data_IF_389070854853
#
_entry.id   IF_389070854853
#
_cell.length_a   1.000
_cell.length_b   1.000
_cell.length_c   1.000
_cell.angle_alpha   90.00
_cell.angle_beta   90.00
_cell.angle_gamma   90.00
#
_symmetry.space_group_name_H-M   'P 1'
#
loop_
_entity.id
_entity.type
_entity.pdbx_description
1 polymer ?
#
# COMPACT_ATOMS: atom_id res chain seq x y z
N UNK A 1 11.73 -10.29 -3.26
CA UNK A 1 11.49 -11.02 -4.49
C UNK A 1 9.76 -10.67 -3.74
N UNK A 2 8.36 -11.02 -4.71
CA UNK A 2 7.40 -10.61 -3.93
C UNK A 2 6.79 -11.64 -5.25
N UNK A 3 5.99 -12.50 -4.77
CA UNK A 3 5.44 -13.84 -6.02
C UNK A 3 3.98 -13.99 -5.38
N UNK A 4 2.83 -13.82 -6.48
CA UNK A 4 1.52 -14.21 -6.31
C UNK A 4 1.39 -14.70 -7.35
N UNK A 5 0.81 -16.28 -7.28
CA UNK A 5 0.58 -17.26 -8.12
C UNK A 5 -1.12 -18.10 -7.70
N UNK A 6 -2.13 -17.79 -8.79
CA UNK A 6 -3.47 -18.16 -8.85
C UNK A 6 -4.24 -17.69 -7.61
N UNK A 7 -3.88 -16.37 -6.74
CA UNK A 7 -4.36 -16.10 -5.61
C UNK A 7 -5.69 -15.40 -5.92
N UNK A 8 -6.22 -16.30 -5.05
CA UNK A 8 -8.22 -16.04 -5.10
C UNK A 8 -8.38 -15.59 -3.69
N UNK A 9 -9.54 -14.62 -3.53
CA UNK A 9 -10.13 -14.76 -2.56
C UNK A 9 -11.46 -13.99 -2.34
N UNK A 10 -12.88 -14.41 -1.23
CA UNK A 10 -13.99 -14.50 -1.71
C UNK A 10 -14.30 -14.10 -0.10
N UNK A 11 -15.27 -12.60 0.10
CA UNK A 11 -15.71 -12.43 0.90
C UNK A 11 -17.50 -12.79 1.16
N UNK A 12 -17.29 -13.37 2.46
CA UNK A 12 -19.02 -13.29 2.64
C UNK A 12 -19.15 -12.98 3.57
N UNK A 13 -20.49 -11.84 2.87
CA UNK A 13 -20.91 -10.76 3.65
C UNK A 13 -22.77 -11.44 4.07
N UNK A 14 -22.65 -10.95 4.88
CA UNK A 14 -24.20 -11.34 5.64
C UNK A 14 -25.23 -10.30 4.78
N UNK A 15 -26.85 -10.97 4.17
CA UNK A 15 -27.59 -9.84 3.79
C UNK A 15 -28.26 -9.29 4.93
N UNK A 16 -28.59 -7.97 5.19
CA UNK A 16 -29.22 -7.87 5.88
C UNK A 16 -30.74 -7.16 5.16
N UNK A 17 -31.39 -7.67 4.61
CA UNK A 17 -33.03 -6.88 4.27
C UNK A 17 -33.33 -5.61 5.35
N UNK A 18 -33.92 -4.60 4.58
CA UNK A 18 -34.26 -3.55 5.30
C UNK A 18 -35.27 -3.62 6.11
N UNK A 19 -35.26 -3.30 7.50
CA UNK A 19 -36.64 -2.73 8.19
C UNK A 19 -37.16 -3.13 9.23
N UNK A 20 -37.92 -2.83 10.25
CA UNK A 20 -37.90 -3.58 11.28
C UNK A 20 -38.76 -5.23 11.88
N UNK A 21 -39.11 -5.28 10.51
CA UNK A 21 -40.00 -7.09 10.83
C UNK A 21 -38.73 -8.02 10.15
N UNK A 22 -37.86 -7.53 9.58
CA UNK A 22 -36.73 -8.32 8.73
C UNK A 22 -35.65 -8.71 9.91
N UNK A 23 -35.42 -7.83 10.77
CA UNK A 23 -34.65 -8.24 11.96
C UNK A 23 -34.69 -9.12 12.96
N UNK A 24 -36.22 -9.70 12.95
CA UNK A 24 -36.38 -11.08 13.62
C UNK A 24 -35.95 -12.44 12.72
N UNK A 25 -36.80 -12.35 11.43
CA UNK A 25 -36.99 -13.62 10.26
C UNK A 25 -34.52 -13.26 9.91
N UNK A 26 -34.15 -12.17 10.33
CA UNK A 26 -32.52 -12.70 9.85
C UNK A 26 -32.16 -13.32 11.31
N UNK A 27 -32.18 -13.49 12.43
CA UNK A 27 -32.13 -14.24 13.02
C UNK A 27 -31.88 -16.03 13.25
N UNK A 28 -32.76 -16.15 11.93
CA UNK A 28 -32.90 -17.74 11.35
C UNK A 28 -32.80 -17.86 9.89
N UNK A 29 -32.58 -16.72 9.16
CA UNK A 29 -31.83 -16.87 7.61
C UNK A 29 -30.85 -16.41 7.77
N UNK A 30 -29.60 -17.56 6.78
CA UNK A 30 -28.37 -16.95 7.13
C UNK A 30 -27.93 -16.86 5.79
N UNK A 31 -28.31 -15.96 5.07
CA UNK A 31 -28.33 -15.90 3.69
C UNK A 31 -26.87 -14.85 4.17
N UNK A 32 -26.12 -15.68 3.04
CA UNK A 32 -24.51 -14.78 2.67
C UNK A 32 -24.66 -14.63 1.48
N UNK A 33 -23.82 -13.49 1.16
CA UNK A 33 -23.45 -13.27 -0.23
C UNK A 33 -22.30 -13.28 -0.62
N UNK A 34 -21.28 -13.87 -1.60
CA UNK A 34 -19.92 -13.80 -1.78
C UNK A 34 -19.78 -13.17 -2.79
N UNK A 35 -18.98 -12.55 -2.09
CA UNK A 35 -17.89 -11.36 -2.64
C UNK A 35 -16.45 -11.84 -3.47
N UNK A 36 -16.20 -11.84 -4.85
CA UNK A 36 -15.03 -12.08 -4.91
C UNK A 36 -14.10 -11.13 -5.15
N UNK A 37 -13.04 -11.02 -4.44
CA UNK A 37 -12.13 -9.47 -4.21
C UNK A 37 -10.90 -9.86 -4.92
N UNK A 38 -10.44 -11.17 -5.20
CA UNK A 38 -9.59 -11.64 -5.67
C UNK A 38 -9.73 -12.90 -6.57
N UNK A 39 -9.02 -13.09 -7.82
CA UNK A 39 -9.56 -14.39 -8.73
C UNK A 39 -8.48 -14.56 -9.49
N UNK A 40 -7.77 -15.81 -9.25
CA UNK A 40 -6.35 -16.40 -9.87
C UNK A 40 -5.30 -15.45 -10.28
N UNK A 41 -5.43 -13.82 -9.30
CA UNK A 41 -4.03 -13.27 -9.11
C UNK A 41 -2.83 -13.38 -9.27
N UNK A 42 -2.30 -13.57 -10.28
CA UNK A 42 -0.79 -13.78 -10.82
C UNK A 42 0.27 -12.45 -11.34
N UNK A 43 1.04 -12.30 -10.67
CA UNK A 43 2.54 -11.28 -10.66
C UNK A 43 3.57 -11.98 -9.88
N UNK A 44 4.80 -11.44 -10.50
CA UNK A 44 6.16 -11.65 -9.50
C UNK A 44 6.56 -10.16 -9.52
N UNK A 45 7.24 -9.36 -8.23
CA UNK A 45 7.81 -8.01 -8.67
C UNK A 45 9.11 -8.21 -7.90
N UNK A 46 10.25 -8.26 -8.67
CA UNK A 46 11.78 -8.41 -8.55
C UNK A 46 11.92 -7.79 -7.16
N UNK A 47 13.08 -7.48 -6.33
CA UNK A 47 13.95 -6.79 -5.25
C UNK A 47 13.98 -5.55 -6.22
N UNK A 48 14.30 -4.61 -4.87
CA UNK A 48 14.67 -2.86 -6.12
C UNK A 48 13.61 -2.16 -6.77
N UNK A 49 12.45 -3.24 -7.17
CA UNK A 49 11.64 -2.29 -8.28
C UNK A 49 10.84 -1.41 -7.50
N UNK A 50 9.93 -0.21 -8.36
CA UNK A 50 9.11 0.91 -8.07
C UNK A 50 8.11 0.14 -8.56
N UNK A 51 7.02 -0.36 -7.93
CA UNK A 51 5.71 -0.93 -8.76
C UNK A 51 4.30 -0.28 -8.96
N UNK A 52 3.93 0.52 -9.42
CA UNK A 52 1.98 0.89 -9.37
C UNK A 52 1.66 -0.46 -9.45
N UNK A 53 0.60 0.05 -8.36
CA UNK A 53 -0.40 -1.11 -8.18
C UNK A 53 -1.59 -0.26 -8.23
N UNK A 54 -2.33 -0.39 -9.44
CA UNK A 54 -3.75 0.77 -10.13
C UNK A 54 -4.98 0.13 -10.71
N UNK A 55 -5.69 0.49 -10.12
CA UNK A 55 -7.22 0.02 -10.14
C UNK A 55 -8.23 1.24 -9.79
N UNK A 56 -9.72 0.80 -10.06
CA UNK A 56 -10.53 1.10 -9.52
C UNK A 56 -10.99 0.91 -8.21
N UNK A 57 -11.85 1.46 -7.57
CA UNK A 57 -12.28 1.36 -6.35
C UNK A 57 -13.17 -0.36 -6.28
N UNK A 58 -12.84 -0.54 -5.15
CA UNK A 58 -14.05 -2.64 -5.65
C UNK A 58 -12.85 -3.04 -6.19
N UNK A 59 -11.49 -2.70 -7.22
CA UNK A 59 -10.89 -3.40 -8.38
C UNK A 59 -9.91 -4.68 -7.42
N UNK A 60 -9.71 -4.78 -5.76
CA UNK A 60 -8.90 -5.56 -4.60
C UNK A 60 -7.66 -5.06 -4.76
N UNK A 61 -7.30 -3.73 -4.60
CA UNK A 61 -5.97 -3.20 -4.16
C UNK A 61 -5.73 -3.20 -2.82
N UNK A 62 -6.71 -3.65 -1.99
CA UNK A 62 -6.42 -3.37 -0.36
C UNK A 62 -6.52 -5.01 -0.14
N UNK A 63 -7.17 -5.85 -0.62
CA UNK A 63 -7.42 -7.14 -0.72
C UNK A 63 -5.91 -7.41 -0.30
N UNK A 64 -5.12 -7.39 -2.08
CA UNK A 64 -4.05 -7.16 -2.35
C UNK A 64 -2.97 -7.41 -1.17
N UNK A 65 -2.97 -5.97 -0.82
CA UNK A 65 -2.12 -5.48 0.24
C UNK A 65 -2.24 -6.14 1.45
N UNK A 66 -3.73 -6.07 2.11
CA UNK A 66 -3.71 -7.24 3.21
C UNK A 66 -3.07 -8.66 3.07
N UNK A 67 -2.89 -9.27 1.98
CA UNK A 67 -2.58 -10.55 1.89
C UNK A 67 -0.87 -10.63 1.81
N UNK A 68 -0.21 -9.60 1.37
CA UNK A 68 0.60 -9.23 1.38
C UNK A 68 1.49 -8.51 2.58
N UNK A 69 0.62 -8.45 3.49
CA UNK A 69 0.96 -7.99 4.70
C UNK A 69 0.92 -8.95 5.81
N UNK A 70 0.40 -9.88 5.49
CA UNK A 70 0.02 -11.49 6.23
C UNK A 70 -1.08 -11.21 6.92
N UNK A 71 -1.84 -9.99 6.84
CA UNK A 71 -3.71 -9.94 7.60
C UNK A 71 -4.40 -10.66 7.16
N UNK A 72 -4.56 -11.08 5.84
CA UNK A 72 -5.52 -12.26 5.23
C UNK A 72 -4.74 -13.28 4.44
N UNK A 73 -5.41 -14.24 5.01
CA UNK A 73 -4.95 -15.45 4.03
C UNK A 73 -6.04 -15.91 2.72
N UNK A 74 -5.26 -16.04 1.72
CA UNK A 74 -5.94 -16.56 0.69
C UNK A 74 -7.48 -17.57 0.88
N UNK A 75 -8.13 -17.36 -0.17
CA UNK A 75 -8.56 -18.74 -0.55
C UNK A 75 -7.94 -20.07 -1.24
N UNK A 76 -7.02 -19.47 -2.00
CA UNK A 76 -6.63 -20.69 -3.09
C UNK A 76 -5.55 -19.29 -3.66
N UNK A 77 -4.32 -20.06 -3.93
CA UNK A 77 -3.06 -19.64 -4.59
C UNK A 77 -2.17 -19.89 -3.57
N UNK A 78 -1.00 -19.43 -4.03
CA UNK A 78 0.53 -19.23 -3.12
C UNK A 78 0.80 -17.34 -3.29
N UNK A 79 1.63 -17.21 -1.97
CA UNK A 79 1.78 -15.82 -2.38
C UNK A 79 3.08 -16.07 -1.23
N UNK A 80 4.34 -15.64 -2.09
CA UNK A 80 5.49 -15.59 -1.27
C UNK A 80 6.18 -13.91 -1.27
N UNK A 81 6.99 -13.87 -0.24
CA UNK A 81 7.52 -12.27 0.37
C UNK A 81 9.00 -12.73 0.60
N UNK A 82 9.84 -12.90 -0.24
CA UNK A 82 11.10 -13.66 -0.07
C UNK A 82 11.31 -14.88 0.10
N UNK A 83 11.47 -15.19 1.17
CA UNK A 83 11.42 -16.94 0.95
C UNK A 83 10.46 -17.10 2.70
N UNK A 84 9.53 -16.20 2.55
CA UNK A 84 8.41 -15.89 3.47
C UNK A 84 7.09 -16.50 3.18
N UNK A 85 6.16 -17.17 3.45
CA UNK A 85 5.02 -17.15 3.27
C UNK A 85 3.92 -16.02 4.29
N UNK A 86 3.53 -14.75 3.82
CA UNK A 86 3.04 -13.69 4.60
C UNK A 86 2.66 -14.27 6.03
N UNK A 87 1.58 -15.28 5.94
CA UNK A 87 0.63 -15.59 7.29
C UNK A 87 1.30 -16.77 8.14
N UNK A 88 2.17 -17.66 7.19
CA UNK A 88 3.01 -18.39 8.24
C UNK A 88 4.07 -18.22 9.43
N UNK A 89 4.96 -17.56 8.73
CA UNK A 89 5.62 -16.68 9.41
C UNK A 89 5.73 -15.63 10.05
N UNK A 90 4.36 -14.95 10.01
CA UNK A 90 3.92 -13.41 10.09
C UNK A 90 5.23 -12.46 11.11
N UNK A 91 5.44 -12.83 12.37
CA UNK A 91 7.23 -12.13 12.65
C UNK A 91 8.04 -11.89 12.17
N UNK A 92 8.24 -13.17 11.30
CA UNK A 92 9.62 -12.69 10.52
C UNK A 92 9.46 -11.38 9.25
N UNK A 93 8.52 -12.17 8.85
CA UNK A 93 7.93 -10.96 7.71
C UNK A 93 7.41 -9.69 8.06
N UNK A 94 6.99 -9.19 9.09
CA UNK A 94 6.42 -7.87 9.44
C UNK A 94 7.59 -7.56 9.32
N UNK A 95 8.61 -7.75 10.51
CA UNK A 95 10.11 -7.52 10.63
C UNK A 95 10.73 -6.75 9.56
N UNK A 96 10.28 -7.22 8.56
CA UNK A 96 10.85 -6.96 6.93
C UNK A 96 10.18 -5.89 5.66
N UNK A 97 8.95 -5.27 6.28
CA UNK A 97 7.93 -4.84 4.98
C UNK A 97 7.74 -3.56 6.56
N UNK A 98 7.47 -2.35 5.82
CA UNK A 98 7.09 -1.50 5.71
C UNK A 98 5.77 -0.56 5.21
N UNK A 99 5.07 -0.29 6.20
CA UNK A 99 3.36 -0.40 5.76
C UNK A 99 2.55 1.06 5.62
N UNK A 100 2.48 2.14 4.53
CA UNK A 100 1.57 3.13 5.09
C UNK A 100 0.20 2.67 4.36
N UNK A 101 -0.80 2.65 5.66
CA UNK A 101 -2.22 2.84 4.97
C UNK A 101 -2.77 4.59 4.95
N UNK A 102 -3.08 5.20 3.79
CA UNK A 102 -3.66 6.21 3.49
C UNK A 102 -4.32 6.83 4.67
N UNK A 103 -5.36 6.11 5.08
CA UNK A 103 -6.04 6.30 5.76
C UNK A 103 -6.05 5.89 7.69
N UNK A 104 -5.27 4.92 7.90
CA UNK A 104 -5.12 4.76 9.19
C UNK A 104 -3.39 5.00 9.47
N UNK A 105 -3.42 5.74 10.42
CA UNK A 105 -2.08 6.05 11.22
C UNK A 105 -1.45 5.06 12.09
N UNK A 106 -0.46 4.78 12.35
CA UNK A 106 0.25 3.77 13.31
C UNK A 106 0.94 4.82 13.86
N UNK A 107 1.12 6.32 14.10
CA UNK A 107 0.89 6.97 15.30
C UNK A 107 0.35 7.20 16.31
N UNK A 108 0.50 6.93 17.58
CA UNK A 108 -0.41 7.52 18.24
C UNK A 108 -1.14 9.07 18.52
N UNK A 109 -2.27 9.02 18.35
CA UNK A 109 -3.27 10.27 18.06
C UNK A 109 -2.56 11.26 18.73
N UNK A 110 -2.77 11.12 20.36
CA UNK A 110 -2.32 12.37 21.40
C UNK A 110 -1.03 12.54 22.22
N UNK A 111 0.20 12.28 21.82
CA UNK A 111 1.41 11.25 21.84
C UNK A 111 2.19 12.18 20.88
N UNK A 112 3.51 12.76 21.40
CA UNK A 112 4.28 13.37 20.38
C UNK A 112 4.68 12.79 19.50
N UNK A 113 5.22 12.72 18.46
CA UNK A 113 5.65 11.69 17.00
C UNK A 113 6.86 10.69 17.59
N UNK A 114 7.91 11.25 18.31
CA UNK A 114 8.74 10.54 19.20
C UNK A 114 8.56 9.70 19.71
N UNK A 115 7.66 10.16 20.89
CA UNK A 115 6.73 8.95 21.38
C UNK A 115 6.27 7.49 20.10
N UNK A 116 5.51 7.75 19.27
CA UNK A 116 5.27 6.63 18.26
C UNK A 116 6.56 5.94 17.83
N UNK A 117 8.04 6.64 17.72
CA UNK A 117 8.80 6.43 17.17
C UNK A 117 9.59 5.17 18.02
N UNK A 118 9.72 5.79 19.31
CA UNK A 118 10.07 5.30 20.28
C UNK A 118 9.34 3.45 20.58
N UNK A 119 8.38 3.62 20.61
CA UNK A 119 7.61 2.77 20.84
C UNK A 119 7.93 1.60 19.64
N UNK A 120 7.51 1.96 17.88
CA UNK A 120 8.23 1.31 17.21
C UNK A 120 9.53 0.71 16.97
N UNK A 121 10.06 1.61 17.60
CA UNK A 121 11.54 1.08 17.90
C UNK A 121 11.43 -0.26 18.66
N UNK A 122 10.87 -0.06 19.96
CA UNK A 122 10.68 -1.54 20.97
C UNK A 122 9.92 -2.56 20.33
N UNK A 123 8.67 -2.27 19.70
CA UNK A 123 8.48 -2.94 18.89
C UNK A 123 8.87 -3.88 17.55
N UNK A 124 9.78 -3.30 17.05
CA UNK A 124 10.31 -3.83 15.87
C UNK A 124 11.91 -4.43 16.48
N UNK A 125 12.15 -4.16 17.38
CA UNK A 125 13.46 -4.38 18.41
C UNK A 125 15.08 -4.29 17.82
N UNK A 126 14.93 -2.40 17.18
CA UNK A 126 15.92 -1.67 16.45
C UNK A 126 16.79 -1.08 17.43
N UNK A 127 18.01 -2.16 17.62
CA UNK A 127 18.60 -1.39 18.17
C UNK A 127 19.67 -0.60 18.34
N UNK A 128 19.77 0.10 19.50
CA UNK A 128 19.28 2.27 19.63
C UNK A 128 20.45 2.61 18.71
N UNK A 129 21.98 2.53 18.49
CA UNK A 129 22.61 2.91 17.71
C UNK A 129 21.89 2.85 15.97
N UNK A 130 21.23 1.94 15.57
CA UNK A 130 20.58 1.95 13.97
C UNK A 130 19.27 2.98 14.31
N UNK A 131 18.66 2.90 15.15
CA UNK A 131 17.47 3.69 15.26
C UNK A 131 17.94 5.53 15.16
N UNK A 132 18.91 5.88 15.87
CA UNK A 132 19.40 6.58 15.96
C UNK A 132 19.79 7.07 14.62
N UNK A 133 20.64 6.61 14.21
CA UNK A 133 21.20 6.53 12.39
C UNK A 133 19.83 6.99 11.41
N UNK A 134 19.00 5.90 12.27
CA UNK A 134 17.87 5.89 10.81
C UNK A 134 17.01 7.15 11.38
N UNK A 135 16.60 7.87 12.13
CA UNK A 135 15.90 8.71 12.72
C UNK A 135 16.10 10.03 11.98
N UNK A 136 17.90 10.17 12.39
CA UNK A 136 18.59 11.31 11.55
C UNK A 136 18.76 11.55 10.62
N UNK A 137 18.65 9.97 9.64
CA UNK A 137 18.72 10.56 8.16
C UNK A 137 16.83 10.80 8.06
N UNK A 138 15.73 9.64 8.17
CA UNK A 138 14.83 10.62 8.29
C UNK A 138 14.23 11.79 8.37
N UNK A 139 14.99 11.93 9.69
CA UNK A 139 14.48 13.44 10.05
C UNK A 139 14.73 14.35 9.10
N UNK A 140 16.30 14.27 8.18
CA UNK A 140 16.74 15.35 6.91
C UNK A 140 15.96 14.98 6.03
N UNK A 141 15.82 13.89 5.36
CA UNK A 141 15.18 13.96 4.04
C UNK A 141 13.44 14.27 4.34
N UNK A 142 12.76 13.80 5.31
CA UNK A 142 11.41 13.99 5.46
C UNK A 142 11.58 15.84 5.71
N UNK A 143 12.19 16.39 6.38
CA UNK A 143 11.89 17.97 6.89
C UNK A 143 11.24 17.21 8.20
N UNK A 144 11.44 16.67 9.34
CA UNK A 144 10.81 15.87 10.67
C UNK A 144 10.93 17.36 11.68
N UNK A 145 12.06 17.62 11.79
CA UNK A 145 12.71 18.11 13.11
C UNK A 145 12.13 18.87 13.92
N UNK A 146 10.80 19.82 13.39
CA UNK A 146 9.88 20.35 14.30
C UNK A 146 8.93 19.39 14.12
N UNK A 147 8.40 18.57 13.70
CA UNK A 147 7.44 18.21 14.14
C UNK A 147 7.34 16.65 15.05
N UNK A 148 8.77 16.27 15.71
CA UNK A 148 9.07 15.20 16.03
C UNK A 148 8.45 15.11 17.53
N UNK A 149 8.09 16.63 18.33
CA UNK A 149 7.57 17.17 19.59
C UNK A 149 6.73 17.19 19.66
N UNK A 150 5.63 17.32 18.55
CA UNK A 150 4.10 17.38 18.11
C UNK A 150 3.82 16.52 18.31
N UNK A 151 2.49 16.32 18.93
CA UNK A 151 1.41 15.16 18.73
C UNK A 151 0.58 15.11 17.79
N UNK A 152 0.63 13.80 17.22
CA UNK A 152 0.24 13.55 15.80
C UNK A 152 -1.28 14.14 15.07
N UNK A 153 -2.59 14.60 16.12
CA UNK A 153 -3.66 15.32 15.93
C UNK A 153 -3.20 16.41 15.75
N UNK A 154 -2.39 17.24 15.83
CA UNK A 154 -1.36 18.73 15.32
C UNK A 154 -1.64 18.71 14.28
N UNK A 155 -0.50 18.12 13.55
CA UNK A 155 -0.06 17.42 12.61
C UNK A 155 -1.05 17.86 11.39
N UNK A 156 -0.62 18.91 9.65
CA UNK A 156 -1.53 18.16 9.01
C UNK A 156 -1.11 17.57 8.28
N UNK A 157 -2.25 17.16 7.44
CA UNK A 157 -1.94 15.95 6.64
C UNK A 157 -0.90 15.46 5.64
N UNK A 158 -0.12 16.07 5.01
CA UNK A 158 1.27 16.49 4.87
C UNK A 158 2.05 15.93 5.67
N UNK A 159 2.15 16.85 6.68
CA UNK A 159 3.30 16.66 7.67
C UNK A 159 3.08 15.09 8.71
N UNK A 160 1.66 14.66 8.73
CA UNK A 160 1.51 13.58 9.33
C UNK A 160 1.90 12.24 8.68
N UNK A 161 1.56 12.56 6.83
CA UNK A 161 2.14 11.57 5.97
C UNK A 161 3.76 10.98 5.83
N UNK A 162 4.02 12.16 6.15
CA UNK A 162 5.91 12.31 6.32
C UNK A 162 6.41 12.04 7.39
N UNK A 163 5.51 11.76 8.43
CA UNK A 163 5.67 10.89 9.74
C UNK A 163 5.69 9.71 10.05
N UNK A 164 4.64 9.49 9.03
CA UNK A 164 4.03 7.85 9.11
C UNK A 164 5.10 7.11 7.96
N UNK A 165 5.53 7.71 6.83
CA UNK A 165 6.47 7.15 5.90
C UNK A 165 7.75 7.26 6.76
N UNK A 166 8.09 7.88 7.54
CA UNK A 166 9.33 7.67 8.73
C UNK A 166 9.47 6.44 9.95
N UNK A 167 7.68 6.31 10.08
CA UNK A 167 7.56 5.51 11.29
C UNK A 167 7.52 4.05 10.40
N UNK A 168 6.99 3.82 9.17
CA UNK A 168 7.23 2.48 8.46
C UNK A 168 8.46 2.02 7.67
N UNK A 169 9.87 3.30 8.08
CA UNK A 169 11.00 2.92 7.85
C UNK A 169 12.00 2.86 8.84
N UNK A 170 11.67 3.18 10.05
CA UNK A 170 12.93 3.38 11.07
C UNK A 170 13.31 1.90 11.56
N UNK A 171 13.15 0.45 10.72
CA UNK A 171 13.44 -0.81 11.51
C UNK A 171 13.94 -1.41 9.88
N UNK A 172 14.46 -0.06 9.05
CA UNK A 172 14.88 -0.43 7.80
C UNK A 172 14.48 -1.72 7.11
N UNK A 173 13.01 -1.98 6.47
CA UNK A 173 12.25 -2.73 5.77
C UNK A 173 12.94 -2.63 4.47
N UNK A 174 12.71 -3.85 4.09
CA UNK A 174 13.29 -4.65 2.68
C UNK A 174 12.07 -4.17 1.45
N UNK A 175 11.01 -4.10 1.95
CA UNK A 175 9.84 -3.75 1.41
C UNK A 175 9.04 -2.48 1.86
N UNK A 176 8.42 -1.85 0.91
CA UNK A 176 7.40 -0.81 1.19
C UNK A 176 6.22 -0.83 0.02
N UNK A 177 5.09 -0.92 1.20
CA UNK A 177 3.86 -0.53 0.76
C UNK A 177 3.18 0.28 1.04
N UNK A 178 2.91 1.45 0.25
CA UNK A 178 2.38 2.33 0.19
C UNK A 178 1.07 2.36 -0.19
N UNK A 179 -0.28 2.11 0.54
CA UNK A 179 -1.73 2.88 0.10
C UNK A 179 -2.04 4.20 -0.26
N UNK A 180 -2.24 5.12 -1.16
CA UNK A 180 -2.18 6.24 -1.42
C UNK A 180 -1.72 7.59 -0.77
N UNK A 181 -0.64 7.17 -0.57
CA UNK A 181 0.38 8.17 0.28
C UNK A 181 0.46 9.53 0.21
N UNK A 182 -0.15 9.54 -1.34
CA UNK A 182 0.36 11.49 -1.62
C UNK A 182 -1.32 11.79 -1.40
N UNK A 183 -2.41 10.81 -1.45
CA UNK A 183 -3.96 11.65 -1.13
C UNK A 183 -4.00 13.12 -0.02
N UNK A 184 -4.86 14.14 -1.13
CA UNK A 184 -5.34 14.99 0.08
C UNK A 184 -3.76 15.65 0.17
N UNK A 185 -2.52 15.46 -0.25
CA UNK A 185 -1.39 16.65 0.28
C UNK A 185 -1.28 17.68 -0.68
N UNK A 186 -0.79 18.90 -0.10
CA UNK A 186 -0.56 19.89 -1.41
C UNK A 186 0.30 19.57 -2.10
N UNK A 187 0.91 20.08 -3.49
CA UNK A 187 1.82 20.30 -4.13
C UNK A 187 3.54 19.93 -3.54
N UNK A 188 3.36 20.46 -2.78
CA UNK A 188 4.85 20.63 -1.97
C UNK A 188 5.42 19.39 -1.40
N UNK A 189 4.11 19.28 -0.96
CA UNK A 189 4.58 17.86 0.17
C UNK A 189 4.35 16.71 -0.73
N UNK A 190 3.14 16.45 -2.05
CA UNK A 190 3.54 15.46 -3.37
C UNK A 190 5.13 15.66 -3.20
N UNK A 191 5.64 16.04 -3.88
CA UNK A 191 6.78 16.66 -4.31
C UNK A 191 8.17 16.04 -3.30
N UNK A 192 8.00 16.61 -2.29
CA UNK A 192 8.77 15.84 -0.95
C UNK A 192 8.24 14.26 -0.95
N UNK A 193 7.43 13.59 -0.95
CA UNK A 193 7.14 12.08 -0.65
C UNK A 193 7.42 11.47 -1.95
N UNK A 194 7.55 11.99 -2.67
CA UNK A 194 8.07 11.32 -4.47
C UNK A 194 9.71 11.16 -4.51
N UNK A 195 10.15 12.70 -3.80
CA UNK A 195 11.59 12.13 -4.05
C UNK A 195 12.22 11.89 -2.73
N UNK A 196 11.35 11.58 -1.59
CA UNK A 196 11.72 10.76 -0.84
C UNK A 196 12.03 9.17 -0.95
N UNK A 197 10.77 8.62 -2.25
CA UNK A 197 10.45 7.42 -1.86
C UNK A 197 11.54 7.21 -2.89
N UNK A 198 11.76 7.75 -4.34
CA UNK A 198 12.72 7.52 -4.84
C UNK A 198 14.51 7.76 -4.26
N UNK A 199 14.78 8.66 -3.50
CA UNK A 199 15.96 8.56 -3.04
C UNK A 199 15.75 6.83 -2.17
N UNK A 200 14.79 6.64 -1.27
CA UNK A 200 14.73 5.28 -0.40
C UNK A 200 14.88 4.08 -1.53
N UNK A 201 14.59 4.44 -2.21
CA UNK A 201 15.03 3.24 -3.60
C UNK A 201 15.86 2.92 -3.94
N UNK A 202 16.39 4.31 -4.17
CA UNK A 202 18.37 4.12 -4.82
C UNK A 202 19.38 4.24 -3.93
N UNK A 203 19.32 4.20 -2.49
CA UNK A 203 19.89 4.60 -1.50
C UNK A 203 19.81 2.90 -1.07
N UNK A 204 18.82 2.19 -0.66
CA UNK A 204 18.71 1.26 0.26
C UNK A 204 18.26 -0.25 -0.62
N UNK A 205 18.02 0.14 -2.02
CA UNK A 205 17.14 -1.42 -2.80
C UNK A 205 16.19 -1.17 -2.51
N UNK A 206 15.47 -0.43 -1.59
CA UNK A 206 13.66 -0.96 -1.30
C UNK A 206 12.80 -1.10 -1.95
N UNK A 207 12.29 -2.83 -2.22
CA UNK A 207 10.90 -2.93 -2.83
C UNK A 207 9.72 -2.09 -2.72
N UNK A 208 9.39 -1.03 -3.84
CA UNK A 208 8.22 -0.36 -3.24
C UNK A 208 6.70 -0.72 -3.89
N UNK A 209 5.84 -0.95 -3.79
CA UNK A 209 4.40 -0.98 -4.14
C UNK A 209 3.84 0.13 -3.96
N UNK A 210 3.10 1.13 -4.70
CA UNK A 210 2.33 2.39 -4.57
C UNK A 210 1.20 1.97 -4.81
N UNK A 211 0.48 2.23 -4.13
CA UNK A 211 -1.09 2.21 -4.71
C UNK A 211 -1.63 3.55 -4.51
N UNK A 212 -2.33 4.31 -6.24
CA UNK A 212 -2.74 5.80 -6.08
C UNK A 212 -3.24 5.77 -7.13
N UNK A 213 -4.45 7.01 -6.84
CA UNK A 213 -5.45 6.75 -8.23
C UNK A 213 -4.65 8.56 -9.12
N UNK A 214 -3.54 9.20 -8.36
CA UNK A 214 -2.92 10.29 -9.11
C UNK A 214 -1.71 9.98 -9.96
N UNK A 215 -2.12 9.66 -11.46
CA UNK A 215 -1.08 9.22 -12.46
C UNK A 215 0.02 10.26 -12.50
N UNK A 216 0.24 11.34 -11.80
CA UNK A 216 1.63 11.66 -11.57
C UNK A 216 2.41 11.42 -10.94
N UNK A 217 1.61 10.47 -9.56
CA UNK A 217 2.83 9.88 -9.00
C UNK A 217 3.15 8.08 -9.96
N UNK A 218 2.74 7.55 -10.32
CA UNK A 218 2.52 6.55 -11.20
C UNK A 218 3.75 7.07 -12.55
N UNK A 219 3.76 8.19 -12.39
CA UNK A 219 4.87 8.97 -13.88
C UNK A 219 6.36 9.55 -13.29
N UNK A 220 6.40 10.11 -12.23
CA UNK A 220 7.44 10.16 -11.11
C UNK A 220 7.70 9.01 -11.10
N UNK A 221 7.09 8.00 -10.43
CA UNK A 221 7.57 7.07 -9.72
C UNK A 221 8.17 5.59 -10.41
N UNK A 222 7.27 5.34 -10.95
CA UNK A 222 7.15 3.88 -11.27
C UNK A 222 7.36 3.50 -12.67
N UNK A 223 8.50 2.60 -12.72
CA UNK A 223 9.04 2.08 -14.30
C UNK A 223 7.88 1.00 -14.43
N UNK A 224 7.01 0.40 -13.54
CA UNK A 224 6.32 -0.50 -14.23
C UNK A 224 5.23 -0.55 -13.22
N UNK A 225 3.75 -1.01 -14.02
CA UNK A 225 2.67 -0.46 -13.54
C UNK A 225 1.53 -2.13 -13.69
N UNK A 226 0.86 -2.69 -12.86
CA UNK A 226 0.18 -3.58 -12.71
C UNK A 226 -1.62 -3.00 -12.75
N UNK A 227 -1.89 -3.17 -13.69
CA UNK A 227 -3.08 -2.44 -13.95
C UNK A 227 -4.66 -3.79 -13.68
N UNK A 228 -5.33 -3.41 -12.17
CA UNK A 228 -6.08 -4.33 -11.98
C UNK A 228 -7.54 -4.37 -12.20
N UNK A 229 -8.46 -4.64 -12.73
CA UNK A 229 -9.92 -4.86 -12.05
C UNK A 229 -10.35 -5.99 -12.50
N UNK A 230 -11.76 -5.58 -11.52
CA UNK A 230 -12.72 -6.81 -10.95
C UNK A 230 -12.18 -7.83 -10.15
N UNK A 231 -10.77 -7.50 -9.52
CA UNK A 231 -10.41 -8.92 -8.86
C UNK A 231 -9.05 -9.51 -9.68
N UNK A 232 -8.49 -8.98 -10.88
CA UNK A 232 -7.91 -9.77 -11.92
C UNK A 232 -6.76 -8.69 -12.38
N UNK A 233 -5.64 -9.33 -12.31
CA UNK A 233 -4.57 -8.25 -13.26
C UNK A 233 -4.67 -8.55 -14.81
N UNK A 234 -5.16 -7.06 -15.11
CA UNK A 234 -5.56 -6.78 -16.61
C UNK A 234 -4.17 -6.66 -17.17
N UNK A 235 -3.22 -5.60 -17.43
CA UNK A 235 -1.97 -5.44 -17.73
C UNK A 235 -1.04 -5.29 -16.90
N UNK A 236 0.24 -5.84 -17.39
CA UNK A 236 1.79 -6.04 -16.48
C UNK A 236 2.48 -5.17 -17.28
N UNK A 237 3.03 -3.96 -17.28
CA UNK A 237 3.51 -3.47 -18.09
C UNK A 237 4.24 -2.12 -17.80
N UNK A 238 5.27 -1.01 -18.42
CA UNK A 238 5.78 0.16 -18.79
C UNK A 238 4.46 1.09 -18.48
N UNK A 239 4.68 2.05 -17.81
CA UNK A 239 3.65 3.73 -18.74
C UNK A 239 3.84 3.74 -19.60
N UNK A 240 5.20 3.75 -21.00
CA UNK A 240 5.25 4.28 -21.84
C UNK A 240 4.40 2.72 -22.70
N UNK A 241 4.23 1.40 -22.31
CA UNK A 241 3.58 0.71 -22.84
C UNK A 241 2.15 0.82 -22.63
N UNK A 242 1.48 0.90 -21.29
CA UNK A 242 0.79 1.11 -21.14
C UNK A 242 -0.09 2.83 -22.36
N UNK A 243 0.35 3.80 -22.66
CA UNK A 243 0.51 4.95 -23.56
C UNK A 243 0.19 4.31 -25.01
N UNK A 244 1.06 3.86 -25.18
CA UNK A 244 0.89 2.55 -26.80
C UNK A 244 0.20 2.11 -27.02
N UNK A 245 -0.44 1.38 -25.79
CA UNK A 245 -2.05 0.26 -26.09
C UNK A 245 -3.15 0.99 -26.13
N UNK A 246 -2.82 2.20 -25.38
CA UNK A 246 -4.31 3.18 -25.49
C UNK A 246 -4.27 4.31 -26.98
N UNK A 247 -2.85 4.60 -27.64
CA UNK A 247 -3.08 5.65 -28.45
C UNK A 247 -2.03 6.81 -27.95
N UNK A 248 -0.58 6.83 -29.02
CA UNK A 248 0.01 7.83 -29.07
C UNK A 248 0.05 9.18 -28.64
N UNK A 249 -1.02 9.88 -28.28
CA UNK A 249 -1.12 11.15 -28.05
C UNK A 249 -2.06 11.24 -26.60
N UNK A 250 -2.41 10.06 -26.03
CA UNK A 250 -3.13 10.55 -24.59
C UNK A 250 -1.99 10.44 -23.29
N UNK A 251 -2.30 11.22 -22.15
CA UNK A 251 -2.01 11.29 -21.16
C UNK A 251 -2.00 9.64 -20.54
N UNK A 252 -1.23 9.78 -19.62
CA UNK A 252 -1.33 8.14 -18.77
C UNK A 252 -2.57 7.64 -18.17
N UNK A 253 -3.32 9.48 -17.66
CA UNK A 253 -4.51 9.23 -16.91
C UNK A 253 -5.74 8.63 -18.37
N UNK A 254 -5.79 9.25 -19.24
CA UNK A 254 -6.56 8.86 -20.60
C UNK A 254 -6.48 7.56 -20.80
N UNK A 255 -4.80 6.79 -21.04
CA UNK A 255 -4.23 5.66 -21.05
C UNK A 255 -5.27 4.56 -20.79
N UNK A 256 -4.85 5.28 -19.40
CA UNK A 256 -5.68 4.07 -17.84
C UNK A 256 -7.00 4.01 -18.07
N UNK A 257 -8.06 5.19 -18.35
CA UNK A 257 -8.95 5.15 -18.48
C UNK A 257 -9.54 4.50 -19.63
N UNK A 258 -9.30 4.69 -21.17
CA UNK A 258 -9.65 4.03 -22.34
C UNK A 258 -9.38 2.28 -21.98
N UNK A 259 -8.09 1.69 -21.55
CA UNK A 259 -8.05 0.74 -21.26
C UNK A 259 -9.15 0.28 -19.96
N UNK A 260 -9.43 0.89 -18.97
CA UNK A 260 -10.22 -0.22 -18.50
C UNK A 260 -11.61 -0.25 -19.09
N UNK A 261 -12.23 0.93 -20.09
CA UNK A 261 -13.45 0.91 -20.83
C UNK A 261 -13.57 -0.38 -21.90
N UNK A 262 -12.04 -1.03 -22.38
CA UNK A 262 -12.26 -1.70 -23.10
C UNK A 262 -12.04 -3.09 -22.27
N UNK A 263 -11.78 -3.26 -21.18
CA UNK A 263 -11.95 -4.21 -20.56
C UNK A 263 -13.33 -3.88 -20.10
N UNK A 264 -14.19 -3.36 -20.36
CA UNK A 264 -15.73 -3.59 -19.49
C UNK A 264 -15.30 -3.27 -18.11
N UNK A 265 -14.75 -2.31 -17.50
CA UNK A 265 -15.05 -1.80 -16.44
C UNK A 265 -15.09 -0.46 -16.08
#
# INVERSE_FOLDING_TARGET
MIEMRGVSKTYRVRRRDAGLGSAARSLFSRRYEEIPALREMSFTIPDGQIVGYIGPNGAGKSTTIKILCGILRPDAGTCRVGDLVPWEDRKRHVARLGVVFGQRSQLWWDVPVTDSFLLLRDIYRVPEARYRENLERLTELLDLGDLLRTPARLLSLGQRMRCEIAAALLHSPEILLLDEPTIGLDAVSKLKVRSFILEQNRQCGTTVILTTHDMQDIDALCSRVLLIGKGQLLLDGTTAQIRCLAGENLSTEESVADLYRRFGI
#
